data_IF_088804295544
#
_entry.id   IF_088804295544
#
_cell.length_a   1.000
_cell.length_b   1.000
_cell.length_c   1.000
_cell.angle_alpha   90.00
_cell.angle_beta   90.00
_cell.angle_gamma   90.00
#
_symmetry.space_group_name_H-M   'P 1'
#
loop_
_entity.id
_entity.type
_entity.pdbx_description
1 polymer ?
#
# COMPACT_ATOMS: atom_id res chain seq x y z
N UNK A 1 -18.26 -26.54 8.32
CA UNK A 1 -18.18 -25.25 7.41
C UNK A 1 -18.30 -24.02 8.13
N UNK A 2 -17.10 -23.40 8.38
CA UNK A 2 -17.49 -21.78 9.73
C UNK A 2 -18.36 -21.30 8.84
N UNK A 3 -18.89 -20.23 9.59
CA UNK A 3 -19.85 -19.35 8.98
C UNK A 3 -19.33 -18.13 8.46
N UNK A 4 -19.04 -18.29 7.10
CA UNK A 4 -18.24 -17.32 6.24
C UNK A 4 -19.18 -15.62 6.18
N UNK A 5 -19.96 -15.80 6.88
CA UNK A 5 -20.94 -14.42 7.47
C UNK A 5 -20.66 -13.40 8.01
N UNK A 6 -19.93 -13.61 8.81
CA UNK A 6 -19.90 -13.38 10.66
C UNK A 6 -17.97 -13.55 10.91
N UNK A 7 -17.57 -12.36 11.28
CA UNK A 7 -16.04 -11.62 11.51
C UNK A 7 -15.96 -10.82 12.24
N UNK A 8 -14.87 -10.38 13.42
CA UNK A 8 -14.95 -9.11 14.51
C UNK A 8 -14.59 -8.31 13.56
N UNK A 9 -13.98 -8.51 12.44
CA UNK A 9 -13.38 -7.04 11.52
C UNK A 9 -13.65 -7.32 10.09
N UNK A 10 -14.36 -6.46 8.96
CA UNK A 10 -14.06 -6.90 7.76
C UNK A 10 -12.93 -5.64 7.35
N UNK A 11 -12.53 -6.30 6.54
CA UNK A 11 -11.50 -4.87 6.04
C UNK A 11 -11.88 -4.85 4.64
N UNK A 12 -12.02 -3.52 3.80
CA UNK A 12 -12.96 -3.60 2.52
C UNK A 12 -11.03 -2.66 1.71
N UNK A 13 -11.08 -3.46 1.23
CA UNK A 13 -9.67 -3.63 0.33
C UNK A 13 -8.50 -4.15 0.43
N UNK A 14 -7.41 -5.40 -0.02
CA UNK A 14 -6.52 -5.32 0.04
C UNK A 14 -5.23 -5.08 -0.39
N UNK A 15 -5.09 -3.56 -0.29
CA UNK A 15 -4.18 -3.00 -0.79
C UNK A 15 -3.01 -3.23 0.53
N UNK A 16 -1.89 -2.28 -0.17
CA UNK A 16 -0.90 -1.76 1.06
C UNK A 16 -1.39 -2.08 2.28
N UNK A 17 -2.49 -0.75 2.57
CA UNK A 17 -2.65 -0.96 4.59
C UNK A 17 -4.11 -1.87 4.68
N UNK A 18 -4.54 -2.49 3.96
CA UNK A 18 -5.39 -3.38 4.33
C UNK A 18 -5.29 -4.49 4.52
N UNK A 19 -4.27 -5.01 3.54
CA UNK A 19 -3.21 -6.11 3.72
C UNK A 19 -2.39 -6.10 4.77
N UNK A 20 -1.91 -5.44 5.58
CA UNK A 20 -1.29 -5.23 6.74
C UNK A 20 -2.12 -5.08 7.84
N UNK A 21 -2.98 -4.39 8.16
CA UNK A 21 -3.81 -4.32 9.05
C UNK A 21 -4.98 -6.02 9.35
N UNK A 22 -5.59 -6.33 8.02
CA UNK A 22 -6.34 -7.73 8.09
C UNK A 22 -4.94 -8.64 8.59
N UNK A 23 -3.82 -8.94 8.35
CA UNK A 23 -2.49 -9.69 9.04
C UNK A 23 -2.57 -9.34 10.31
N UNK A 24 -2.71 -7.89 10.98
CA UNK A 24 -2.17 -7.93 11.84
C UNK A 24 -3.20 -8.08 13.17
N UNK A 25 -4.31 -8.08 12.62
CA UNK A 25 -5.87 -8.08 13.44
C UNK A 25 -5.60 -9.87 13.54
N UNK A 26 -5.70 -10.67 12.27
CA UNK A 26 -5.13 -11.87 12.47
C UNK A 26 -4.42 -12.79 13.44
N UNK A 27 -3.12 -11.86 13.53
CA UNK A 27 -2.57 -12.30 14.19
C UNK A 27 -2.57 -12.16 15.97
N UNK A 28 -3.07 -11.48 16.07
CA UNK A 28 -3.80 -10.89 17.75
C UNK A 28 -5.46 -11.98 17.92
N UNK A 29 -5.71 -12.89 17.37
CA UNK A 29 -6.51 -14.04 16.68
C UNK A 29 -7.84 -13.72 16.83
N UNK A 30 -8.04 -12.07 16.48
CA UNK A 30 -9.52 -11.78 15.63
C UNK A 30 -9.67 -12.94 14.24
N UNK A 31 -10.74 -13.07 13.57
CA UNK A 31 -11.28 -13.22 12.91
C UNK A 31 -11.47 -12.25 11.97
N UNK A 32 -11.27 -12.44 10.35
CA UNK A 32 -11.34 -10.87 9.61
C UNK A 32 -11.80 -12.04 8.30
N UNK A 33 -12.39 -11.02 7.46
CA UNK A 33 -13.28 -10.59 6.34
C UNK A 33 -12.24 -9.53 5.44
N UNK A 34 -11.70 -10.13 4.66
CA UNK A 34 -10.62 -9.07 3.43
C UNK A 34 -12.02 -9.22 2.57
N UNK A 35 -11.83 -8.48 1.69
CA UNK A 35 -12.57 -7.94 0.48
C UNK A 35 -11.77 -7.68 -0.31
N UNK A 36 -11.76 -7.72 -1.60
CA UNK A 36 -10.88 -6.94 -2.40
C UNK A 36 -11.58 -6.98 -3.98
N UNK A 37 -11.20 -6.04 -4.77
CA UNK A 37 -11.79 -5.82 -5.91
C UNK A 37 -11.60 -6.42 -6.99
N UNK A 38 -9.92 -6.31 -7.13
CA UNK A 38 -9.56 -6.88 -7.85
C UNK A 38 -9.00 -8.27 -8.15
N UNK A 39 -8.24 -9.06 -8.62
CA UNK A 39 -7.57 -10.45 -9.11
C UNK A 39 -6.51 -10.23 -8.00
N UNK A 40 -5.98 -12.19 -8.09
CA UNK A 40 -5.11 -12.55 -7.66
C UNK A 40 -4.18 -11.69 -8.07
N UNK A 41 -2.73 -11.34 -7.22
CA UNK A 41 -1.60 -10.62 -8.01
C UNK A 41 -0.79 -11.85 -8.35
N UNK A 42 -0.81 -12.57 -9.07
CA UNK A 42 0.13 -13.95 -9.62
C UNK A 42 0.58 -13.77 -11.32
N UNK A 43 0.04 -13.01 -12.01
CA UNK A 43 0.62 -12.80 -13.23
C UNK A 43 1.92 -12.01 -13.39
N UNK A 44 2.85 -12.18 -14.13
CA UNK A 44 4.05 -11.41 -14.73
C UNK A 44 4.04 -10.05 -14.38
N UNK A 45 2.75 -9.13 -15.18
CA UNK A 45 2.85 -7.88 -14.69
C UNK A 45 2.87 -7.22 -13.66
N UNK A 46 2.59 -8.11 -12.19
CA UNK A 46 3.01 -7.40 -10.87
C UNK A 46 3.97 -8.09 -10.12
N UNK A 47 4.41 -8.98 -10.88
CA UNK A 47 5.38 -10.27 -9.88
C UNK A 47 6.64 -9.74 -10.59
N UNK A 48 7.02 -9.54 -11.97
CA UNK A 48 8.35 -8.47 -12.40
C UNK A 48 8.62 -7.91 -12.30
N UNK A 49 9.58 -7.24 -11.51
CA UNK A 49 9.70 -5.76 -11.48
C UNK A 49 9.88 -5.16 -12.44
N UNK A 50 10.17 -5.18 -13.71
CA UNK A 50 10.30 -4.55 -15.03
C UNK A 50 9.56 -4.33 -15.81
N UNK A 51 8.28 -5.11 -15.16
CA UNK A 51 6.91 -4.93 -16.20
C UNK A 51 6.04 -3.67 -15.29
N UNK A 52 6.29 -2.81 -14.19
CA UNK A 52 5.73 -1.72 -14.18
C UNK A 52 5.74 -0.96 -15.42
N UNK A 53 7.18 -0.53 -16.30
CA UNK A 53 7.16 -0.16 -17.54
C UNK A 53 5.88 0.11 -18.54
N UNK A 54 5.83 -1.09 -18.37
CA UNK A 54 4.89 -2.15 -19.71
C UNK A 54 3.30 -1.83 -18.91
N UNK A 55 3.29 -2.16 -17.73
CA UNK A 55 1.80 -1.74 -17.29
C UNK A 55 1.69 -0.22 -17.64
N UNK A 56 2.28 0.49 -17.14
CA UNK A 56 2.28 1.87 -17.25
C UNK A 56 1.97 2.53 -18.99
N UNK A 57 2.95 2.13 -19.60
CA UNK A 57 2.69 2.78 -21.09
C UNK A 57 1.47 1.67 -22.27
N UNK A 58 0.98 0.60 -21.90
CA UNK A 58 0.57 -0.58 -22.49
C UNK A 58 -0.68 -0.08 -22.13
N UNK A 59 -1.72 0.69 -22.18
CA UNK A 59 -2.91 0.18 -21.79
C UNK A 59 -4.12 -0.98 -21.58
N UNK A 60 -3.95 -1.75 -22.51
CA UNK A 60 -4.79 -2.99 -22.47
C UNK A 60 -4.30 -4.02 -21.65
N UNK A 61 -2.47 -3.55 -20.81
CA UNK A 61 -2.35 -4.60 -19.88
C UNK A 61 -2.50 -3.26 -18.57
N UNK A 62 -2.42 -2.45 -18.64
CA UNK A 62 -2.84 -1.88 -17.74
C UNK A 62 -4.28 -1.62 -17.40
N UNK A 63 -5.61 -2.05 -17.84
CA UNK A 63 -6.77 -2.45 -17.48
C UNK A 63 -7.02 -3.82 -16.70
N UNK A 64 -6.02 -4.52 -16.70
CA UNK A 64 -6.01 -6.04 -16.19
C UNK A 64 -5.52 -5.78 -14.96
N UNK A 65 -5.11 -4.69 -14.23
CA UNK A 65 -4.41 -4.34 -12.66
C UNK A 65 -4.86 -3.38 -11.98
N UNK A 66 -5.13 -2.45 -12.71
CA UNK A 66 -5.88 -1.07 -12.44
C UNK A 66 -7.08 -0.66 -12.80
N UNK A 67 -7.47 0.06 -11.50
CA UNK A 67 -8.39 1.04 -11.57
C UNK A 67 -8.06 2.28 -12.36
N UNK A 68 -9.12 2.33 -14.11
CA UNK A 68 -8.25 2.63 -15.20
C UNK A 68 -9.26 4.28 -15.25
N UNK A 69 -8.67 5.18 -14.22
CA UNK A 69 -9.00 6.34 -14.11
C UNK A 69 -7.93 7.48 -14.61
N UNK A 70 -8.44 8.69 -14.67
CA UNK A 70 -7.93 9.77 -15.49
C UNK A 70 -8.99 10.77 -14.38
N UNK A 71 -7.99 11.90 -14.56
CA UNK A 71 -8.68 13.26 -13.83
C UNK A 71 -9.79 13.97 -14.88
N UNK A 72 -10.34 14.45 -14.28
CA UNK A 72 -11.07 15.42 -15.17
C UNK A 72 -10.22 16.26 -16.28
N UNK A 73 -10.36 17.28 -17.49
CA UNK A 73 -9.08 17.78 -18.09
C UNK A 73 -9.02 19.10 -16.72
N UNK A 74 -7.65 19.45 -17.10
CA UNK A 74 -6.59 20.16 -15.90
C UNK A 74 -6.10 21.70 -16.69
N UNK A 75 -7.29 22.43 -16.17
CA UNK A 75 -6.26 23.80 -16.41
C UNK A 75 -5.40 24.30 -16.82
N UNK A 76 -4.28 24.13 -16.03
CA UNK A 76 -3.34 24.30 -15.73
C UNK A 76 -1.95 23.05 -15.94
N UNK A 77 -2.64 22.40 -16.92
CA UNK A 77 -1.90 21.17 -17.44
C UNK A 77 -2.56 20.98 -18.82
N UNK A 78 -2.50 22.00 -19.85
CA UNK A 78 -2.77 22.01 -21.10
C UNK A 78 -4.21 21.20 -21.18
N UNK A 79 -5.45 21.71 -20.31
CA UNK A 79 -6.42 20.29 -20.75
C UNK A 79 -6.23 19.23 -20.48
N UNK A 80 -5.47 18.66 -20.52
CA UNK A 80 -5.25 17.24 -20.39
C UNK A 80 -5.66 16.27 -19.41
N UNK A 81 -6.07 15.29 -19.44
CA UNK A 81 -6.63 14.23 -18.65
C UNK A 81 -5.47 13.19 -18.17
N UNK A 82 -5.03 13.68 -16.87
CA UNK A 82 -4.51 12.94 -16.16
C UNK A 82 -4.22 11.54 -15.97
N UNK A 83 -3.39 10.14 -16.56
CA UNK A 83 -3.76 9.16 -15.93
C UNK A 83 -3.54 9.02 -14.27
N UNK A 84 -4.68 8.41 -13.29
CA UNK A 84 -4.62 8.46 -12.04
C UNK A 84 -4.54 6.70 -11.83
N UNK A 85 -3.06 5.69 -11.88
CA UNK A 85 -2.93 4.76 -11.79
C UNK A 85 -2.79 4.36 -10.63
N UNK A 86 -4.01 3.54 -10.06
CA UNK A 86 -4.10 2.96 -8.83
C UNK A 86 -4.48 1.14 -8.66
N UNK A 87 -3.88 0.71 -8.15
CA UNK A 87 -4.05 -1.04 -8.65
C UNK A 87 -5.31 -1.27 -8.03
N UNK A 88 -5.80 -2.48 -8.47
CA UNK A 88 -6.99 -3.41 -8.75
C UNK A 88 -6.54 -4.98 -9.11
N UNK A 89 -6.18 -5.21 -7.98
CA UNK A 89 -5.69 -6.87 -7.81
C UNK A 89 -5.08 -6.69 -6.12
N UNK A 90 -5.05 -7.66 -5.63
CA UNK A 90 -4.11 -8.44 -4.21
C UNK A 90 -2.96 -7.58 -4.17
N UNK A 91 -2.63 -7.09 -2.80
CA UNK A 91 -2.35 -5.98 -2.67
C UNK A 91 -2.17 -4.78 -3.26
N UNK A 92 -3.14 -4.69 -4.32
CA UNK A 92 -3.91 -2.99 -4.51
C UNK A 92 -2.04 -2.34 -5.52
N UNK A 93 -2.51 -0.90 -4.64
CA UNK A 93 -1.50 -0.44 -5.79
C UNK A 93 0.50 -0.70 -5.11
N UNK A 94 0.39 -1.42 -4.23
CA UNK A 94 2.00 -2.04 -3.87
C UNK A 94 2.34 -3.25 -4.93
N UNK A 95 1.30 -3.73 -5.74
CA UNK A 95 1.72 -4.44 -6.76
C UNK A 95 1.90 -3.82 -8.32
N UNK A 96 1.77 -2.96 -8.75
CA UNK A 96 1.84 -2.01 -9.60
C UNK A 96 2.71 -0.34 -8.94
N UNK A 97 3.48 -0.61 -8.18
CA UNK A 97 4.37 0.35 -7.97
C UNK A 97 6.17 -0.03 -8.45
N UNK A 98 6.35 1.35 -8.25
CA UNK A 98 8.24 1.51 -8.71
C UNK A 98 9.12 0.82 -7.58
N UNK A 99 8.68 0.13 -6.39
CA UNK A 99 9.16 -0.78 -5.31
C UNK A 99 10.03 0.22 -5.04
N UNK A 100 10.29 1.84 -4.67
CA UNK A 100 10.89 2.53 -4.14
C UNK A 100 10.33 2.64 -2.48
N UNK A 101 11.35 2.09 -1.38
CA UNK A 101 11.04 2.71 -0.01
C UNK A 101 11.46 3.78 0.66
N UNK A 102 10.59 4.87 0.67
CA UNK A 102 10.54 6.13 1.30
C UNK A 102 10.24 6.50 1.99
N UNK A 103 10.79 7.00 3.64
CA UNK A 103 10.04 7.37 4.82
C UNK A 103 9.58 9.23 4.50
N UNK A 104 8.76 9.35 5.08
CA UNK A 104 8.64 10.60 5.52
C UNK A 104 9.55 11.49 5.76
N UNK A 105 9.80 12.66 6.00
CA UNK A 105 10.54 13.17 6.34
C UNK A 105 9.95 13.37 8.22
N UNK A 106 11.01 13.57 8.64
CA UNK A 106 10.47 13.60 10.17
C UNK A 106 9.74 15.27 10.60
N UNK A 107 10.17 16.11 9.80
CA UNK A 107 9.16 17.54 9.47
C UNK A 107 7.67 17.30 9.27
N UNK A 108 7.54 16.42 8.66
CA UNK A 108 5.95 16.38 8.33
C UNK A 108 4.82 15.72 8.80
N UNK A 109 5.76 14.30 9.93
CA UNK A 109 5.04 13.69 11.37
C UNK A 109 4.67 14.56 12.18
N UNK A 110 5.91 15.75 12.55
CA UNK A 110 5.88 16.44 13.29
C UNK A 110 5.11 17.83 13.15
N UNK A 111 4.48 18.17 11.64
CA UNK A 111 3.64 18.66 11.51
C UNK A 111 2.50 18.20 11.85
N UNK A 112 1.80 17.35 11.69
CA UNK A 112 0.55 16.56 11.76
C UNK A 112 0.57 16.59 13.19
N UNK A 113 1.32 16.08 14.06
CA UNK A 113 1.15 16.07 15.44
C UNK A 113 1.02 17.20 15.24
N UNK A 114 1.53 18.73 15.33
CA UNK A 114 1.15 20.15 15.37
C UNK A 114 -0.65 20.57 14.69
N UNK A 115 -0.44 19.97 14.09
CA UNK A 115 -1.70 20.34 13.47
C UNK A 115 -2.97 19.25 14.38
N UNK A 116 -2.55 18.64 15.07
CA UNK A 116 -4.05 17.84 15.91
C UNK A 116 -4.00 16.27 15.93
N UNK A 117 -3.02 15.90 14.98
CA UNK A 117 -2.85 14.49 14.58
C UNK A 117 -1.84 13.73 15.88
N UNK A 118 -2.39 13.51 16.93
CA UNK A 118 -1.61 13.22 18.27
C UNK A 118 -1.33 11.94 18.41
N UNK A 119 -0.12 11.65 18.33
CA UNK A 119 0.39 10.19 18.34
C UNK A 119 0.64 9.93 16.52
N UNK A 120 0.75 10.99 15.97
CA UNK A 120 1.63 11.18 14.56
C UNK A 120 3.06 11.80 14.60
N UNK A 121 4.07 11.95 15.57
CA UNK A 121 5.26 12.68 15.33
C UNK A 121 6.06 12.00 14.96
N UNK A 122 6.97 11.99 14.73
CA UNK A 122 8.26 11.11 14.17
C UNK A 122 8.53 10.23 14.73
N UNK A 123 8.63 10.76 16.25
CA UNK A 123 8.54 9.66 17.50
C UNK A 123 8.26 8.26 18.07
N UNK A 124 6.76 8.87 17.35
CA UNK A 124 5.36 7.70 17.31
C UNK A 124 5.48 6.76 16.35
N UNK A 125 5.95 7.86 15.51
CA UNK A 125 5.99 6.58 14.14
C UNK A 125 7.26 5.63 13.92
N UNK A 126 8.47 6.09 13.96
CA UNK A 126 9.40 5.68 14.26
C UNK A 126 9.52 3.76 14.57
N UNK A 127 9.19 3.54 15.57
CA UNK A 127 8.27 1.89 16.25
C UNK A 127 8.08 0.91 15.29
N UNK A 128 6.65 2.11 14.52
CA UNK A 128 5.88 1.56 13.40
C UNK A 128 7.10 1.39 12.43
N UNK A 129 7.85 2.05 11.44
CA UNK A 129 8.57 2.17 10.62
C UNK A 129 9.56 0.49 10.83
N UNK A 130 10.14 0.30 12.18
CA UNK A 130 10.72 0.02 12.42
C UNK A 130 10.61 -1.65 12.29
N UNK A 131 9.23 -2.11 12.96
CA UNK A 131 8.41 -2.91 12.93
C UNK A 131 8.26 -3.40 11.59
N UNK A 132 8.18 -2.46 10.71
CA UNK A 132 7.42 -3.08 9.22
C UNK A 132 8.61 -3.54 8.89
N UNK A 133 10.13 -2.84 8.76
CA UNK A 133 11.29 -3.30 7.33
C UNK A 133 12.15 -4.34 8.49
N UNK A 134 12.96 -5.11 7.41
CA UNK A 134 13.65 -5.98 7.45
C UNK A 134 15.12 -5.14 6.55
N UNK A 135 16.12 -4.43 6.96
CA UNK A 135 16.45 -3.34 6.67
C UNK A 135 18.22 -4.08 6.37
N UNK A 136 18.70 -4.55 4.81
CA UNK A 136 19.53 -5.18 4.48
C UNK A 136 21.16 -4.77 5.48
N UNK A 137 21.13 -3.43 6.11
CA UNK A 137 22.27 -3.09 6.90
C UNK A 137 21.97 -3.43 8.42
N UNK A 138 21.01 -3.93 8.68
CA UNK A 138 20.67 -4.50 9.86
C UNK A 138 20.03 -3.16 10.85
N UNK A 139 19.52 -3.82 12.07
CA UNK A 139 18.58 -2.74 12.72
C UNK A 139 19.62 -1.34 13.12
N UNK A 140 19.12 -0.36 13.64
CA UNK A 140 19.77 1.16 13.92
C UNK A 140 18.83 1.92 15.00
N UNK A 141 19.64 2.82 15.29
CA UNK A 141 18.44 3.46 16.18
C UNK A 141 17.12 3.62 15.32
N UNK A 142 17.18 4.39 14.13
CA UNK A 142 16.35 4.70 12.58
C UNK A 142 15.80 3.15 12.00
N UNK A 143 16.96 2.19 12.35
CA UNK A 143 16.46 1.12 11.22
C UNK A 143 16.04 -0.15 12.07
N UNK A 144 14.87 -0.89 11.60
CA UNK A 144 14.34 -2.38 12.08
C UNK A 144 14.90 -3.83 11.22
N UNK A 145 15.31 -4.58 11.70
CA UNK A 145 15.22 -6.11 11.25
C UNK A 145 14.20 -6.71 11.49
N UNK A 146 14.00 -7.81 10.84
CA UNK A 146 13.08 -8.76 11.25
C UNK A 146 11.87 -8.51 10.76
N UNK A 147 12.20 -7.34 9.77
CA UNK A 147 10.16 -7.07 10.16
C UNK A 147 9.98 -7.72 8.51
N UNK A 148 8.19 -7.64 7.91
CA UNK A 148 8.25 -7.98 7.30
C UNK A 148 8.15 -7.83 5.78
N UNK A 149 8.83 -6.65 5.72
CA UNK A 149 9.09 -5.55 4.25
C UNK A 149 10.89 -5.69 4.01
N UNK A 150 11.43 -6.33 3.04
CA UNK A 150 12.75 -6.54 2.80
C UNK A 150 13.12 -5.23 1.46
#
# INVERSE_FOLDING_TARGET
MTDTSAADYIVIGAGSSGATVASRLAEQGASVILLEAGRKDNTKLVTVPGMITTVHTVPQLKHQVTWSQYSVPQKHAAERRVPMTRGKVLGGSSSVNGMLFVRGNKANFDSWAAEGCEGWSYEDVLPAYKRLENWEGGASDLRGSGGPSR
#
